data_IF_056869941585
#
_entry.id   IF_056869941585
#
_cell.length_a   1.000
_cell.length_b   1.000
_cell.length_c   1.000
_cell.angle_alpha   90.00
_cell.angle_beta   90.00
_cell.angle_gamma   90.00
#
_symmetry.space_group_name_H-M   'P 1'
#
loop_
_entity.id
_entity.type
_entity.pdbx_description
1 polymer ?
#
# COMPACT_ATOMS: atom_id res chain seq x y z
N UNK A 1 -6.94 15.27 17.86
CA UNK A 1 -6.28 14.51 17.66
C UNK A 1 -5.10 14.78 17.38
N UNK A 2 -4.17 13.54 17.42
CA UNK A 2 -2.79 13.61 17.37
C UNK A 2 -2.61 12.89 15.96
N UNK A 3 -1.69 13.98 15.00
CA UNK A 3 -1.39 12.81 13.51
C UNK A 3 0.18 13.02 13.18
N UNK A 4 0.79 12.24 12.33
CA UNK A 4 2.13 12.42 11.53
C UNK A 4 1.43 13.52 10.14
N UNK A 5 0.57 13.25 9.69
CA UNK A 5 -0.05 14.28 8.87
C UNK A 5 -1.57 13.99 8.47
N UNK A 6 -2.25 15.55 9.21
CA UNK A 6 -3.32 15.57 8.62
C UNK A 6 -4.04 16.01 7.13
N UNK A 7 -4.82 16.12 6.95
CA UNK A 7 -5.40 16.26 5.71
C UNK A 7 -6.52 16.76 6.06
N UNK A 8 -6.98 18.12 6.26
CA UNK A 8 -8.33 18.49 5.86
C UNK A 8 -9.02 18.63 4.88
N UNK A 9 -10.44 18.53 4.79
CA UNK A 9 -10.56 18.66 2.99
C UNK A 9 -10.07 19.11 1.73
N UNK A 10 -9.33 18.31 1.34
CA UNK A 10 -8.02 17.83 0.83
C UNK A 10 -8.80 17.62 -0.80
N UNK A 11 -8.61 18.55 -1.59
CA UNK A 11 -8.56 17.97 -3.15
C UNK A 11 -7.57 18.53 -4.28
N UNK A 12 -6.84 16.77 -4.45
CA UNK A 12 -6.33 16.75 -5.63
C UNK A 12 -6.14 17.03 -6.81
N UNK A 13 -5.76 17.93 -7.23
CA UNK A 13 -6.63 18.48 -9.18
C UNK A 13 -5.15 18.89 -9.89
N UNK A 14 -5.08 17.45 -11.04
CA UNK A 14 -4.35 17.08 -12.00
C UNK A 14 -2.92 17.44 -11.00
N UNK A 15 -2.83 16.47 -9.77
CA UNK A 15 -1.57 17.24 -8.67
C UNK A 15 -1.09 16.17 -8.22
N UNK A 16 0.25 15.90 -7.36
CA UNK A 16 0.80 14.87 -6.22
C UNK A 16 1.25 15.31 -4.82
N UNK A 17 0.81 13.98 -4.09
CA UNK A 17 0.93 14.09 -2.98
C UNK A 17 1.93 12.97 -2.41
N UNK A 18 2.68 12.98 -1.74
CA UNK A 18 4.24 11.78 -1.55
C UNK A 18 4.32 12.26 0.17
N UNK A 19 3.57 11.25 0.91
CA UNK A 19 4.45 11.32 2.19
C UNK A 19 5.44 9.57 2.44
N UNK A 20 6.52 9.68 2.94
CA UNK A 20 7.29 8.56 2.01
C UNK A 20 8.46 8.69 3.13
N UNK A 21 9.12 7.28 3.54
CA UNK A 21 10.37 7.84 4.45
C UNK A 21 10.51 8.45 6.14
N UNK A 22 9.21 8.06 6.32
CA UNK A 22 8.43 8.59 8.32
C UNK A 22 8.25 8.01 8.76
N UNK A 23 9.66 7.88 9.93
CA UNK A 23 9.67 7.60 11.40
C UNK A 23 8.71 7.97 11.90
N UNK A 24 7.62 7.42 12.61
CA UNK A 24 7.46 8.44 14.08
C UNK A 24 6.77 7.79 15.22
N UNK A 25 6.87 8.09 15.88
CA UNK A 25 6.81 7.01 17.11
C UNK A 25 5.57 7.91 18.04
N UNK A 26 4.25 7.54 18.63
CA UNK A 26 3.28 8.15 19.54
C UNK A 26 3.59 7.72 21.13
N UNK A 27 3.49 9.03 21.84
CA UNK A 27 3.16 7.96 23.49
C UNK A 27 1.81 7.66 23.63
N UNK A 28 1.26 8.18 23.07
CA UNK A 28 -0.24 8.62 23.16
C UNK A 28 -1.40 6.97 22.02
N UNK A 29 -2.07 6.43 22.86
CA UNK A 29 -3.10 5.63 22.03
C UNK A 29 -4.15 5.77 21.21
N UNK A 30 -4.09 7.14 21.10
CA UNK A 30 -5.21 7.79 19.83
C UNK A 30 -4.39 8.49 19.06
N UNK A 31 -3.31 8.32 18.72
CA UNK A 31 -2.79 8.82 17.61
C UNK A 31 -2.63 8.35 16.25
N UNK A 32 -3.12 9.07 14.98
CA UNK A 32 -3.15 8.46 13.30
C UNK A 32 -1.98 9.00 12.58
N UNK A 33 -1.25 7.91 12.12
CA UNK A 33 -0.56 8.07 10.79
C UNK A 33 -0.48 9.17 10.38
N UNK A 34 -1.17 8.75 9.20
CA UNK A 34 -2.24 9.55 8.14
C UNK A 34 -3.47 10.01 7.96
N UNK A 35 -3.68 11.29 8.85
CA UNK A 35 -5.28 11.30 9.12
C UNK A 35 -6.14 12.26 7.78
N UNK A 36 -7.25 11.48 7.39
CA UNK A 36 -8.00 12.40 6.97
C UNK A 36 -9.22 12.98 7.77
N UNK A 37 -9.45 14.16 8.11
CA UNK A 37 -10.90 14.99 8.62
C UNK A 37 -12.11 14.93 8.05
N UNK A 38 -11.63 14.99 6.86
CA UNK A 38 -13.21 15.40 5.91
C UNK A 38 -12.88 14.44 4.49
N UNK A 39 -13.26 14.87 3.87
CA UNK A 39 -12.94 14.29 2.19
C UNK A 39 -12.04 14.85 1.96
N UNK A 40 -11.01 13.60 1.64
CA UNK A 40 -9.54 13.40 0.20
C UNK A 40 -10.37 13.04 -0.93
N UNK A 41 -10.38 13.83 -1.71
CA UNK A 41 -11.06 13.69 -3.41
C UNK A 41 -9.52 14.09 -4.09
N UNK A 42 -9.02 13.10 -5.00
CA UNK A 42 -8.08 13.29 -5.67
C UNK A 42 -9.32 12.91 -7.74
N UNK A 43 -8.87 14.01 -8.47
CA UNK A 43 -9.43 13.91 -10.00
C UNK A 43 -8.35 14.37 -10.74
N UNK A 44 -8.46 14.29 -11.83
CA UNK A 44 -7.69 15.02 -12.97
C UNK A 44 -6.01 14.39 -13.46
N UNK A 45 -6.22 13.41 -13.06
CA UNK A 45 -5.21 12.29 -12.73
C UNK A 45 -4.26 12.63 -11.45
N UNK A 46 -4.84 13.01 -10.79
CA UNK A 46 -3.93 12.77 -9.30
C UNK A 46 -3.08 11.80 -8.65
N UNK A 47 -2.53 12.23 -7.63
CA UNK A 47 -1.60 11.15 -6.95
C UNK A 47 -1.48 11.05 -5.47
N UNK A 48 -1.62 10.37 -5.06
CA UNK A 48 -1.37 10.43 -3.51
C UNK A 48 -0.94 9.13 -2.77
N UNK A 49 0.37 9.19 -2.73
CA UNK A 49 1.09 7.85 -2.25
C UNK A 49 1.82 8.11 -0.68
N UNK A 50 1.65 7.19 0.24
CA UNK A 50 2.10 6.78 1.30
C UNK A 50 2.67 5.82 1.25
N UNK A 51 4.25 6.02 1.40
CA UNK A 51 4.89 4.34 1.35
C UNK A 51 6.34 4.84 2.37
N UNK A 52 6.82 3.39 2.41
CA UNK A 52 8.17 3.08 3.54
C UNK A 52 7.98 4.09 4.63
N UNK A 53 6.96 4.62 5.29
CA UNK A 53 6.75 5.18 6.53
C UNK A 53 6.11 3.68 7.61
N UNK A 54 6.95 4.08 9.17
CA UNK A 54 6.73 3.19 9.89
C UNK A 54 6.22 4.05 10.83
N UNK A 55 4.98 3.63 12.36
CA UNK A 55 4.72 4.22 12.80
C UNK A 55 4.23 3.05 14.04
N UNK A 56 5.21 3.65 15.04
CA UNK A 56 5.07 3.39 16.42
C UNK A 56 3.51 3.84 17.66
N UNK A 57 2.54 3.12 18.45
CA UNK A 57 2.42 3.71 19.03
C UNK A 57 1.58 4.41 18.14
N UNK A 58 0.54 4.18 17.12
CA UNK A 58 -0.49 4.47 16.72
C UNK A 58 -1.78 3.66 16.51
N UNK A 59 -3.13 4.28 16.65
CA UNK A 59 -4.10 3.40 16.65
C UNK A 59 -4.44 2.87 15.26
N UNK A 60 -4.67 3.56 14.20
CA UNK A 60 -4.41 3.35 12.38
C UNK A 60 -3.26 3.99 12.27
N UNK A 61 -2.79 3.06 10.94
CA UNK A 61 -1.51 3.49 9.77
C UNK A 61 -1.79 4.79 9.16
N UNK A 62 -3.18 4.24 8.48
CA UNK A 62 -4.10 5.31 7.48
C UNK A 62 -5.39 5.27 7.91
N UNK A 63 -6.14 6.75 8.76
CA UNK A 63 -7.88 6.64 8.66
C UNK A 63 -7.80 8.06 7.88
N UNK A 64 -9.09 7.65 7.09
CA UNK A 64 -9.36 8.55 5.97
C UNK A 64 -11.26 8.45 6.19
N UNK A 65 -11.44 9.62 6.49
CA UNK A 65 -13.14 9.92 6.38
C UNK A 65 -13.94 9.80 5.37
N UNK A 66 -13.54 10.29 4.07
CA UNK A 66 -13.87 9.91 3.03
C UNK A 66 -13.51 9.85 2.15
N UNK A 67 -12.95 8.63 1.26
CA UNK A 67 -11.85 9.00 -0.36
C UNK A 67 -12.86 8.75 -1.42
N UNK A 68 -12.52 9.69 -2.13
CA UNK A 68 -13.07 9.84 -3.38
C UNK A 68 -12.07 9.73 -4.52
N UNK A 69 -11.78 8.52 -5.47
CA UNK A 69 -10.31 8.49 -6.68
C UNK A 69 -10.94 8.55 -7.75
N UNK A 70 -11.09 9.62 -8.83
CA UNK A 70 -11.35 9.25 -10.00
C UNK A 70 -10.71 10.09 -11.00
N UNK A 71 -11.27 9.93 -12.27
CA UNK A 71 -11.03 10.44 -13.77
C UNK A 71 -9.07 10.33 -13.37
N UNK A 72 -9.00 8.99 -13.51
CA UNK A 72 -7.68 8.43 -14.01
C UNK A 72 -6.74 8.96 -12.73
N UNK A 73 -7.21 9.20 -11.48
CA UNK A 73 -6.52 9.15 -10.68
C UNK A 73 -5.83 7.58 -9.94
N UNK A 74 -4.90 8.17 -8.32
CA UNK A 74 -4.34 6.73 -8.10
C UNK A 74 -4.25 7.71 -6.20
N UNK A 75 -4.45 6.46 -5.34
CA UNK A 75 -4.57 6.66 -4.25
C UNK A 75 -3.44 5.36 -3.91
N UNK A 76 -1.98 5.29 -3.23
CA UNK A 76 -1.77 4.13 -2.95
C UNK A 76 -0.69 3.85 -1.37
N UNK A 77 -0.96 3.13 -0.64
CA UNK A 77 -0.47 2.78 0.31
C UNK A 77 0.19 1.94 0.45
N UNK A 78 1.56 1.84 0.97
CA UNK A 78 2.40 0.87 -0.39
C UNK A 78 3.89 0.85 0.68
N UNK A 79 3.93 -0.41 1.28
CA UNK A 79 5.37 -1.19 1.72
C UNK A 79 5.55 -0.08 3.30
N UNK A 80 4.67 0.25 4.19
CA UNK A 80 4.09 1.13 5.46
C UNK A 80 4.59 0.00 6.78
N UNK A 81 4.56 -0.25 7.88
CA UNK A 81 5.02 -0.99 8.65
C UNK A 81 4.24 0.31 10.43
N UNK A 82 3.77 -0.90 10.66
CA UNK A 82 3.21 -0.62 12.27
C UNK A 82 3.16 -1.65 13.22
N UNK A 83 4.30 -1.41 14.25
CA UNK A 83 4.35 -1.96 15.32
C UNK A 83 3.53 -3.00 16.40
N UNK A 84 2.38 -2.03 16.09
CA UNK A 84 0.92 -2.43 16.62
C UNK A 84 -0.28 -1.32 16.45
N UNK A 85 -1.55 -1.83 16.47
CA UNK A 85 -2.32 -1.10 16.58
C UNK A 85 -3.91 -1.49 16.12
N UNK A 86 -4.82 -0.79 15.57
CA UNK A 86 -6.23 -1.64 15.26
C UNK A 86 -6.35 -1.60 13.76
N UNK A 87 -6.35 -0.92 12.79
CA UNK A 87 -5.91 -1.04 11.33
C UNK A 87 -4.53 -0.46 10.85
N UNK A 88 -4.50 -0.85 9.89
CA UNK A 88 -3.60 -0.07 8.28
C UNK A 88 -4.48 0.72 7.51
N UNK A 89 -5.76 0.26 7.34
CA UNK A 89 -6.38 1.58 6.62
C UNK A 89 -7.88 1.35 7.62
N UNK A 90 -8.16 2.76 7.90
CA UNK A 90 -9.65 2.92 8.36
C UNK A 90 -10.18 3.49 7.62
N UNK A 91 -11.28 3.58 7.14
CA UNK A 91 -12.51 4.17 6.82
C UNK A 91 -13.43 4.41 7.33
N UNK A 92 -14.02 5.90 7.82
CA UNK A 92 -14.69 6.24 8.54
C UNK A 92 -15.92 6.05 7.73
N UNK A 93 -16.12 6.52 6.63
CA UNK A 93 -17.37 6.36 5.84
C UNK A 93 -17.69 6.07 4.57
N UNK A 94 -17.08 6.45 3.52
CA UNK A 94 -17.39 6.14 2.50
C UNK A 94 -16.28 6.05 1.43
N UNK A 95 -15.91 5.31 0.46
CA UNK A 95 -14.53 5.24 -0.29
C UNK A 95 -15.32 4.44 -1.59
N UNK A 96 -14.52 5.72 -2.68
CA UNK A 96 -15.30 5.66 -3.85
C UNK A 96 -13.93 5.77 -5.06
N UNK A 97 -13.91 4.71 -5.96
CA UNK A 97 -13.12 4.50 -7.15
C UNK A 97 -13.53 4.20 -8.24
N UNK A 98 -13.49 5.12 -9.54
CA UNK A 98 -14.02 5.35 -10.34
C UNK A 98 -13.48 5.94 -11.53
N UNK A 99 -14.40 5.93 -13.00
CA UNK A 99 -13.29 6.30 -13.86
C UNK A 99 -11.54 5.88 -14.25
N UNK A 100 -11.17 4.53 -14.32
CA UNK A 100 -10.05 4.45 -14.48
C UNK A 100 -9.17 4.88 -13.45
N UNK A 101 -9.74 4.77 -12.23
CA UNK A 101 -9.04 5.23 -11.34
C UNK A 101 -8.35 4.00 -10.21
N UNK A 102 -7.59 4.36 -9.73
CA UNK A 102 -6.69 2.95 -8.34
C UNK A 102 -6.82 3.35 -7.26
N UNK A 103 -7.15 2.42 -6.16
CA UNK A 103 -6.61 2.39 -4.80
C UNK A 103 -5.52 1.25 -4.23
N UNK A 104 -4.82 1.37 -4.15
CA UNK A 104 -3.55 0.55 -3.67
C UNK A 104 -3.72 0.27 -2.24
N UNK A 105 -3.54 -0.91 -1.84
CA UNK A 105 -2.84 -1.10 -0.33
C UNK A 105 -2.09 -2.25 -0.03
N UNK A 106 -1.01 -2.04 -0.65
CA UNK A 106 -0.09 -3.35 -1.10
C UNK A 106 1.41 -3.31 -0.19
N UNK A 107 1.77 -4.65 0.93
CA UNK A 107 2.65 -4.85 1.16
C UNK A 107 2.95 -4.32 2.71
N UNK A 108 2.15 -3.57 3.34
CA UNK A 108 1.69 -3.53 4.55
C UNK A 108 1.97 -4.17 5.43
N UNK A 109 2.64 -3.82 6.32
CA UNK A 109 2.86 -4.90 7.36
C UNK A 109 2.79 -4.21 9.19
N UNK A 110 2.60 -5.64 9.99
CA UNK A 110 1.86 -5.19 11.47
C UNK A 110 1.65 -5.87 12.20
N UNK A 111 1.62 -5.52 13.68
CA UNK A 111 0.95 -6.58 14.31
C UNK A 111 -0.34 -5.61 14.71
N UNK A 112 -1.44 -5.68 13.95
CA UNK A 112 -2.77 -4.91 13.85
C UNK A 112 -3.84 -5.65 13.70
N UNK A 113 -5.19 -5.82 14.75
CA UNK A 113 -6.09 -6.21 14.69
C UNK A 113 -6.86 -6.30 13.25
N UNK A 114 -6.83 -5.70 12.60
CA UNK A 114 -7.45 -5.70 10.88
C UNK A 114 -6.54 -4.79 10.04
N UNK A 115 -6.65 -5.96 8.69
CA UNK A 115 -5.80 -4.89 7.63
C UNK A 115 -6.94 -3.96 7.85
N UNK A 116 -7.90 -3.98 7.23
CA UNK A 116 -9.16 -3.02 6.45
C UNK A 116 -10.01 -3.02 7.23
N UNK A 117 -10.27 -1.96 8.43
CA UNK A 117 -11.66 -1.51 8.89
C UNK A 117 -12.62 -0.78 8.02
N UNK A 118 -13.44 -1.18 7.85
CA UNK A 118 -14.23 -0.58 6.35
C UNK A 118 -15.88 -1.12 6.98
N UNK A 119 -16.27 -0.01 7.86
CA UNK A 119 -17.61 -0.25 8.56
C UNK A 119 -18.98 0.50 7.33
N UNK A 120 -18.55 0.57 6.39
CA UNK A 120 -19.77 1.33 5.52
C UNK A 120 -19.32 1.04 3.83
N UNK A 121 -19.74 1.34 3.33
CA UNK A 121 -20.02 1.07 1.43
C UNK A 121 -18.43 1.78 0.81
N UNK A 122 -17.53 0.37 0.12
CA UNK A 122 -17.12 0.64 -0.34
C UNK A 122 -17.57 0.52 -2.21
N UNK A 123 -17.12 1.84 -3.34
CA UNK A 123 -17.76 1.54 -4.53
C UNK A 123 -16.19 1.54 -5.74
N UNK A 124 -16.48 0.33 -6.26
CA UNK A 124 -15.24 0.09 -7.54
C UNK A 124 -15.81 0.13 -8.67
N UNK A 125 -15.75 1.22 -9.82
CA UNK A 125 -16.68 1.31 -11.40
C UNK A 125 -15.88 1.81 -12.06
N UNK A 126 -16.36 1.32 -13.50
CA UNK A 126 -15.83 2.83 -14.34
C UNK A 126 -14.48 2.03 -15.19
N UNK A 127 -14.05 0.88 -14.51
CA UNK A 127 -12.68 0.12 -15.27
C UNK A 127 -11.57 -0.01 -14.36
N UNK A 128 -12.11 0.41 -12.76
CA UNK A 128 -10.94 1.13 -11.62
C UNK A 128 -10.85 -0.68 -11.37
N UNK A 129 -9.57 -0.22 -10.36
CA UNK A 129 -8.87 -1.15 -9.54
C UNK A 129 -8.34 -0.82 -8.31
N UNK A 130 -8.91 -1.91 -7.52
CA UNK A 130 -9.00 -1.89 -5.45
C UNK A 130 -7.89 -3.09 -5.65
N UNK A 131 -6.56 -2.34 -5.10
CA UNK A 131 -5.60 -3.68 -5.02
C UNK A 131 -4.97 -3.81 -3.98
N UNK A 132 -5.53 -5.09 -3.27
CA UNK A 132 -5.30 -5.44 -1.66
C UNK A 132 -3.87 -6.56 -1.94
N UNK A 133 -2.85 -5.96 -1.97
CA UNK A 133 -1.68 -7.72 -2.13
C UNK A 133 -0.88 -7.29 -0.88
N UNK A 134 -0.04 -8.44 -1.08
CA UNK A 134 0.93 -8.98 0.04
C UNK A 134 1.07 -7.93 1.53
N UNK A 135 -0.45 -8.09 2.10
CA UNK A 135 -0.39 -7.04 3.51
C UNK A 135 -0.21 -8.82 4.68
N UNK A 136 0.68 -8.16 5.46
CA UNK A 136 0.38 -8.87 6.46
C UNK A 136 -0.05 -8.50 7.96
N UNK A 137 -0.77 -8.86 8.46
CA UNK A 137 -1.26 -8.70 9.91
C UNK A 137 -1.04 -9.45 10.93
N UNK A 138 0.15 -10.14 10.55
CA UNK A 138 -0.04 -11.24 11.89
C UNK A 138 -1.14 -12.48 12.07
N UNK A 139 -1.48 -12.17 13.25
CA UNK A 139 -2.48 -12.31 14.28
C UNK A 139 -4.16 -12.12 13.83
N UNK A 140 -3.80 -10.66 13.08
CA UNK A 140 -4.98 -9.78 13.16
C UNK A 140 -5.82 -10.61 12.02
N UNK A 141 -6.74 -9.60 11.40
CA UNK A 141 -8.08 -10.33 10.39
C UNK A 141 -7.86 -9.74 9.05
N UNK A 142 -7.93 -10.29 8.24
CA UNK A 142 -7.90 -9.63 6.99
C UNK A 142 -8.91 -8.16 7.14
N UNK A 143 -10.26 -8.44 6.74
CA UNK A 143 -10.99 -7.84 7.53
C UNK A 143 -12.08 -7.70 8.88
N UNK A 144 -12.46 -6.28 8.84
CA UNK A 144 -13.09 -5.85 10.67
C UNK A 144 -14.41 -6.87 10.07
N UNK A 145 -15.18 -7.16 11.41
CA UNK A 145 -16.11 -7.93 11.37
C UNK A 145 -17.51 -7.54 11.75
N UNK A 146 -17.99 -6.32 10.55
CA UNK A 146 -19.33 -5.79 10.48
C UNK A 146 -20.49 -6.55 9.44
N UNK A 147 -21.48 -6.76 9.86
CA UNK A 147 -22.50 -7.39 9.50
C UNK A 147 -22.98 -6.59 8.08
N UNK A 148 -22.56 -5.05 7.54
CA UNK A 148 -23.20 -3.87 7.12
C UNK A 148 -22.38 -3.43 5.79
N UNK A 149 -20.85 -4.29 5.91
CA UNK A 149 -20.06 -3.75 4.69
C UNK A 149 -20.74 -4.40 3.64
N UNK A 150 -20.73 -3.14 2.92
CA UNK A 150 -20.76 -3.56 0.99
C UNK A 150 -19.71 -3.23 0.07
N UNK A 151 -19.36 -4.23 -0.89
CA UNK A 151 -17.98 -3.79 -2.16
C UNK A 151 -18.97 -3.91 -3.42
N UNK A 152 -18.98 -3.00 -3.79
CA UNK A 152 -19.77 -2.90 -5.18
C UNK A 152 -18.86 -2.59 -5.82
N UNK A 153 -18.96 -3.52 -7.21
CA UNK A 153 -17.66 -3.97 -8.17
C UNK A 153 -18.26 -3.74 -9.77
N UNK A 154 -18.50 -2.42 -10.47
CA UNK A 154 -19.12 -2.10 -11.78
C UNK A 154 -18.45 -1.68 -13.08
N UNK A 155 -18.78 -2.07 -13.71
CA UNK A 155 -18.35 -1.43 -15.12
C UNK A 155 -17.07 -2.03 -15.36
N UNK A 156 -16.87 -3.23 -15.66
CA UNK A 156 -15.52 -3.81 -15.73
C UNK A 156 -14.52 -3.45 -14.67
N UNK A 157 -14.82 -3.11 -13.50
CA UNK A 157 -13.95 -3.23 -12.51
C UNK A 157 -12.94 -4.54 -11.97
N UNK A 158 -11.82 -4.05 -10.94
CA UNK A 158 -11.02 -5.66 -10.86
C UNK A 158 -11.10 -5.08 -9.14
N UNK A 159 -10.77 -6.05 -8.57
CA UNK A 159 -10.58 -6.14 -6.80
C UNK A 159 -9.84 -7.40 -6.90
N UNK A 160 -8.66 -6.78 -6.48
CA UNK A 160 -7.60 -8.23 -6.28
C UNK A 160 -7.52 -8.26 -4.66
N UNK A 161 -6.78 -9.67 -4.33
CA UNK A 161 -6.69 -9.77 -2.87
C UNK A 161 -6.13 -11.09 -2.69
N UNK A 162 -4.50 -10.70 -3.00
CA UNK A 162 -3.49 -11.63 -3.01
C UNK A 162 -2.31 -11.84 -2.22
N UNK A 163 -2.23 -12.77 -2.31
CA UNK A 163 -0.18 -12.87 -1.73
C UNK A 163 -0.05 -12.08 0.33
N UNK A 164 -1.67 -11.81 0.44
CA UNK A 164 -1.95 -11.77 2.59
C UNK A 164 -1.34 -12.33 3.07
N UNK A 165 -0.90 -12.21 4.58
CA UNK A 165 -1.13 -12.97 5.51
C UNK A 165 -1.96 -12.11 6.45
N UNK A 166 -2.53 -13.13 7.48
CA UNK A 166 -3.69 -12.96 8.55
C UNK A 166 -4.02 -14.37 9.55
N UNK A 167 -4.26 -14.26 10.82
CA UNK A 167 -4.84 -15.00 11.74
C UNK A 167 -6.16 -15.42 10.93
N UNK A 168 -6.75 -14.40 10.83
CA UNK A 168 -7.96 -14.78 9.95
C UNK A 168 -8.57 -13.64 9.21
N UNK A 169 -9.57 -14.56 7.88
CA UNK A 169 -9.95 -13.52 6.91
C UNK A 169 -10.81 -12.27 7.75
N UNK A 170 -11.32 -12.70 8.95
CA UNK A 170 -12.21 -11.76 9.48
C UNK A 170 -13.96 -12.41 8.54
N UNK A 171 -14.73 -11.77 9.19
CA UNK A 171 -16.01 -12.13 8.98
C UNK A 171 -16.65 -11.08 7.71
N UNK A 172 -16.19 -10.96 6.30
CA UNK A 172 -16.84 -10.32 5.11
C UNK A 172 -17.82 -11.01 5.07
N UNK A 173 -18.57 -11.59 5.91
CA UNK A 173 -19.93 -12.48 5.46
C UNK A 173 -20.91 -11.65 4.17
N UNK A 174 -20.77 -11.55 3.03
CA UNK A 174 -21.48 -11.73 2.34
C UNK A 174 -21.82 -10.71 1.18
N UNK A 175 -21.56 -9.39 0.86
CA UNK A 175 -21.74 -8.00 -0.02
C UNK A 175 -20.80 -7.85 -0.85
N UNK A 176 -19.89 -8.45 -1.46
CA UNK A 176 -19.51 -8.30 -2.49
C UNK A 176 -21.12 -8.37 -3.78
N UNK A 177 -21.10 -7.24 -4.40
CA UNK A 177 -22.35 -6.96 -5.30
C UNK A 177 -21.56 -6.46 -6.86
N UNK A 178 -21.68 -7.51 -7.46
CA UNK A 178 -21.55 -7.04 -9.23
C UNK A 178 -22.54 -6.40 -9.55
N UNK A 179 -22.31 -5.64 -10.22
CA UNK A 179 -23.03 -4.39 -11.07
C UNK A 179 -22.47 -4.39 -12.58
N UNK A 180 -23.59 -4.65 -13.37
CA UNK A 180 -22.97 -4.98 -15.00
C UNK A 180 -21.89 -6.50 -15.28
N UNK A 181 -21.51 -6.18 -16.56
CA UNK A 181 -20.05 -6.99 -16.84
C UNK A 181 -18.93 -6.83 -16.81
N UNK A 182 -17.89 -8.03 -16.75
CA UNK A 182 -16.68 -8.04 -17.31
C UNK A 182 -15.70 -8.07 -15.98
N UNK A 183 -16.77 -7.33 -14.30
CA UNK A 183 -16.63 -7.10 -13.16
C UNK A 183 -15.85 -8.19 -12.49
N UNK A 184 -14.16 -8.49 -12.22
CA UNK A 184 -13.64 -9.36 -11.44
C UNK A 184 -13.02 -9.43 -10.12
N UNK A 185 -13.37 -10.22 -9.74
CA UNK A 185 -12.75 -10.39 -8.21
C UNK A 185 -11.65 -11.75 -8.49
N UNK A 186 -10.64 -11.35 -7.95
CA UNK A 186 -9.02 -12.10 -8.33
C UNK A 186 -8.43 -12.79 -6.73
N UNK A 187 -8.82 -13.40 -6.37
CA UNK A 187 -7.98 -13.75 -5.20
C UNK A 187 -7.44 -14.98 -4.73
N UNK A 188 -6.50 -15.38 -4.10
CA UNK A 188 -5.79 -16.91 -3.80
C UNK A 188 -4.42 -16.20 -2.81
N UNK A 189 -3.11 -17.12 -2.62
CA UNK A 189 -2.15 -16.64 -2.04
C UNK A 189 -2.57 -16.36 -0.97
N UNK A 190 -3.84 -16.60 -0.16
CA UNK A 190 -3.97 -16.05 1.06
C UNK A 190 -3.49 -17.00 2.33
N UNK A 191 -2.43 -16.69 2.92
CA UNK A 191 -2.21 -17.31 4.71
C UNK A 191 -3.03 -17.21 5.21
N UNK A 192 -3.70 -18.08 6.16
CA UNK A 192 -4.45 -17.57 7.20
C UNK A 192 -3.78 -18.75 8.27
N UNK A 193 -3.71 -18.09 9.82
CA UNK A 193 -2.78 -18.96 10.80
C UNK A 193 -1.73 -19.91 10.21
N UNK A 194 -1.06 -19.21 9.53
CA UNK A 194 0.42 -19.89 8.69
C UNK A 194 -0.20 -20.77 7.57
N UNK A 195 -0.89 -21.16 7.56
CA UNK A 195 -1.18 -22.05 6.09
C UNK A 195 -1.64 -21.47 4.93
N UNK A 196 -1.27 -21.54 3.65
CA UNK A 196 -1.77 -21.24 2.60
C UNK A 196 -2.74 -21.73 2.11
N UNK A 197 -4.23 -21.03 1.71
CA UNK A 197 -5.37 -21.58 1.59
C UNK A 197 -5.48 -22.39 0.07
N UNK A 198 -6.31 -23.08 0.37
CA UNK A 198 -6.41 -23.90 -1.06
C UNK A 198 -7.30 -22.81 -1.60
N UNK A 199 -7.95 -23.44 -2.92
CA UNK A 199 -8.92 -22.81 -3.60
C UNK A 199 -10.51 -23.41 -2.91
N UNK A 200 -10.72 -24.14 -2.87
CA UNK A 200 -11.71 -24.56 -2.29
C UNK A 200 -11.96 -24.29 -0.84
N UNK A 201 -10.78 -23.98 -0.12
CA UNK A 201 -10.84 -23.03 1.59
C UNK A 201 -11.43 -21.49 1.08
N UNK A 202 -11.11 -21.01 -0.16
CA UNK A 202 -11.18 -19.32 -0.02
C UNK A 202 -13.03 -18.97 0.47
N UNK A 203 -14.02 -20.14 -0.02
CA UNK A 203 -15.39 -19.95 0.36
C UNK A 203 -15.38 -20.14 1.87
N UNK A 204 -14.52 -21.62 2.36
CA UNK A 204 -15.29 -21.51 3.52
C UNK A 204 -14.30 -20.61 4.77
N UNK A 205 -13.27 -19.86 4.22
CA UNK A 205 -13.34 -18.64 4.93
C UNK A 205 -13.89 -17.09 4.40
N UNK A 206 -14.71 -17.14 3.57
CA UNK A 206 -15.79 -15.70 3.71
C UNK A 206 -15.32 -15.33 2.30
N UNK A 207 -14.58 -15.66 1.54
CA UNK A 207 -13.58 -15.12 0.41
C UNK A 207 -15.40 -16.01 -0.47
N UNK A 208 -15.98 -15.32 -1.20
CA UNK A 208 -16.95 -16.01 -1.84
C UNK A 208 -16.96 -15.12 -3.31
N UNK A 209 -17.55 -15.33 -4.20
CA UNK A 209 -17.32 -14.97 -5.42
C UNK A 209 -16.54 -14.31 -6.44
N UNK A 210 -15.47 -15.66 -6.33
CA UNK A 210 -13.92 -15.02 -6.88
C UNK A 210 -14.42 -15.50 -8.25
N UNK A 211 -13.77 -14.41 -9.10
CA UNK A 211 -13.74 -14.75 -10.45
C UNK A 211 -12.55 -15.22 -11.01
N UNK A 212 -11.82 -15.23 -10.42
CA UNK A 212 -9.99 -15.74 -11.09
C UNK A 212 -9.88 -15.81 -9.59
N UNK A 213 -9.08 -17.11 -9.36
CA UNK A 213 -8.14 -17.28 -8.16
C UNK A 213 -6.99 -16.97 -8.68
N UNK A 214 -6.01 -16.77 -8.05
CA UNK A 214 -4.81 -16.58 -8.14
C UNK A 214 -3.57 -17.44 -8.23
N UNK A 215 -3.26 -17.48 -8.37
CA UNK A 215 -1.61 -19.06 -8.50
C UNK A 215 -0.72 -18.07 -7.91
N UNK A 216 0.11 -19.28 -6.68
CA UNK A 216 1.32 -18.39 -6.23
C UNK A 216 2.30 -18.65 -7.10
N UNK A 217 2.95 -17.16 -6.91
CA UNK A 217 4.40 -17.16 -8.24
C UNK A 217 3.63 -17.27 -9.36
N UNK A 218 2.30 -17.28 -9.99
CA UNK A 218 2.19 -16.91 -11.40
C UNK A 218 1.85 -15.13 -11.00
N UNK A 219 1.79 -14.54 -12.21
CA UNK A 219 1.47 -13.10 -12.33
C UNK A 219 0.39 -13.21 -13.70
N UNK A 220 -0.61 -12.27 -13.22
CA UNK A 220 -1.24 -12.12 -14.31
C UNK A 220 -1.89 -10.92 -14.61
N UNK A 221 -2.79 -10.41 -16.01
CA UNK A 221 -2.81 -8.95 -16.32
C UNK A 221 -3.66 -8.48 -15.42
N UNK A 222 -5.07 -9.07 -14.94
CA UNK A 222 -5.90 -8.68 -14.33
C UNK A 222 -5.47 -8.87 -12.57
N UNK A 223 -4.46 -9.69 -12.10
CA UNK A 223 -3.71 -10.01 -11.16
C UNK A 223 -3.31 -8.90 -10.44
N UNK A 224 -2.18 -9.04 -11.01
CA UNK A 224 -1.04 -7.34 -11.02
C UNK A 224 -0.76 -6.26 -11.69
N UNK A 225 -1.32 -6.27 -12.72
CA UNK A 225 -1.28 -5.08 -13.49
C UNK A 225 -2.65 -4.27 -13.86
N UNK A 226 -2.22 -2.82 -13.85
CA UNK A 226 -3.77 -1.86 -13.84
C UNK A 226 -3.66 -2.35 -15.26
N UNK A 227 -4.92 -3.92 -15.68
CA UNK A 227 -5.47 -4.19 -16.83
C UNK A 227 -5.83 -3.25 -17.69
N UNK A 228 -6.88 -2.12 -17.52
CA UNK A 228 -7.20 -1.01 -18.87
C UNK A 228 -5.40 -0.24 -19.62
N UNK A 229 -4.28 -0.47 -18.78
CA UNK A 229 -3.52 0.23 -19.32
C UNK A 229 -2.25 -0.28 -19.41
N UNK A 230 -2.40 -1.79 -19.72
CA UNK A 230 -1.64 -2.76 -19.58
C UNK A 230 -1.56 -3.72 -21.12
N UNK A 231 -0.69 -3.72 -21.96
CA UNK A 231 -0.91 -4.37 -23.42
C UNK A 231 -0.30 -5.81 -23.11
N UNK A 232 0.70 -5.81 -22.33
CA UNK A 232 0.92 -7.48 -22.14
C UNK A 232 1.85 -7.72 -20.71
N UNK A 233 1.80 -9.10 -19.97
CA UNK A 233 2.71 -9.48 -18.83
C UNK A 233 3.83 -9.96 -19.13
N UNK A 234 4.96 -10.28 -19.23
CA UNK A 234 5.68 -10.70 -19.15
C UNK A 234 7.34 -11.28 -17.90
N UNK A 235 7.31 -12.35 -17.46
CA UNK A 235 8.28 -12.53 -16.10
C UNK A 235 7.68 -11.86 -14.88
N UNK A 236 6.41 -11.61 -14.94
CA UNK A 236 5.42 -11.00 -13.69
C UNK A 236 5.79 -9.21 -13.85
N UNK A 237 6.07 -9.07 -15.09
CA UNK A 237 5.81 -7.36 -15.33
C UNK A 237 5.17 -7.15 -16.21
N UNK A 238 4.16 -5.78 -15.75
CA UNK A 238 3.49 -5.68 -16.69
C UNK A 238 4.00 -4.64 -17.39
N UNK A 239 3.53 -4.69 -18.76
CA UNK A 239 3.98 -3.85 -20.13
C UNK A 239 3.01 -2.50 -20.26
N UNK A 240 3.06 -1.42 -20.24
CA UNK A 240 2.39 -0.31 -20.06
C UNK A 240 1.94 0.14 -21.17
N UNK A 241 0.47 0.58 -21.69
CA UNK A 241 0.48 1.44 -22.64
C UNK A 241 0.82 2.92 -22.16
N UNK A 242 0.08 3.59 -23.48
CA UNK A 242 0.43 5.38 -23.52
C UNK A 242 -0.34 5.70 -22.43
N UNK A 243 0.09 6.45 -21.09
CA UNK A 243 -0.45 6.90 -20.06
C UNK A 243 -0.13 6.01 -18.90
N UNK A 244 -0.01 5.12 -19.00
CA UNK A 244 0.52 3.70 -18.05
C UNK A 244 1.75 4.08 -17.22
N UNK A 245 1.78 3.75 -16.18
CA UNK A 245 3.02 4.78 -15.16
C UNK A 245 3.05 3.30 -13.90
N UNK A 246 4.48 3.50 -13.75
CA UNK A 246 5.42 2.72 -12.73
C UNK A 246 5.24 1.11 -13.44
N UNK A 247 5.79 0.13 -12.32
CA UNK A 247 5.45 -1.21 -12.40
C UNK A 247 4.39 -2.11 -12.80
N UNK A 248 3.33 -1.61 -12.50
CA UNK A 248 2.20 -1.96 -12.67
C UNK A 248 0.71 -1.23 -13.34
N UNK A 249 1.82 -0.30 -14.11
CA UNK A 249 0.52 0.55 -14.96
C UNK A 249 -0.28 1.43 -14.73
N UNK A 250 -0.32 1.78 -13.88
CA UNK A 250 -1.15 3.43 -13.03
C UNK A 250 -1.90 3.84 -14.08
N UNK A 251 -2.78 4.99 -13.71
CA UNK A 251 -2.96 6.12 -14.75
C UNK A 251 -2.42 7.64 -14.39
N UNK A 252 -1.73 7.31 -12.77
CA UNK A 252 -1.15 9.05 -13.07
C UNK A 252 0.63 8.47 -12.36
N UNK A 253 1.20 9.29 -12.48
CA UNK A 253 2.77 8.91 -12.07
C UNK A 253 2.87 9.01 -10.12
N UNK A 254 3.73 8.04 -10.28
CA UNK A 254 4.29 8.01 -8.95
C UNK A 254 5.07 9.65 -8.87
N UNK A 255 4.97 9.99 -7.94
CA UNK A 255 5.34 11.15 -7.10
C UNK A 255 7.11 10.92 -7.04
N UNK A 256 7.81 12.11 -7.49
CA UNK A 256 9.13 11.84 -7.48
C UNK A 256 9.38 12.30 -5.76
N UNK A 257 10.07 11.20 -5.23
CA UNK A 257 10.70 11.82 -4.05
C UNK A 257 11.40 12.99 -4.03
N UNK A 258 12.22 13.68 -2.54
CA UNK A 258 13.22 14.21 -3.05
C UNK A 258 14.66 13.86 -3.68
N UNK A 259 15.40 14.33 -4.37
CA UNK A 259 16.46 13.64 -4.49
C UNK A 259 17.39 13.12 -3.55
N UNK A 260 18.12 12.07 -4.09
CA UNK A 260 19.05 11.57 -2.48
C UNK A 260 20.04 13.16 -2.39
N UNK A 261 20.80 12.76 -1.31
CA UNK A 261 21.48 13.45 -0.92
C UNK A 261 23.06 13.04 -1.51
N UNK A 262 23.95 13.85 -1.66
CA UNK A 262 24.79 13.15 -2.67
C UNK A 262 25.52 12.32 -1.93
N UNK A 263 26.45 11.45 -2.27
CA UNK A 263 27.44 10.97 -1.72
C UNK A 263 28.40 11.45 -0.74
N UNK A 264 28.77 10.58 0.67
CA UNK A 264 29.71 11.45 1.86
C UNK A 264 30.90 11.45 0.70
N UNK A 265 31.68 12.79 0.66
CA UNK A 265 33.08 13.03 0.11
C UNK A 265 34.08 11.46 0.46
N UNK A 266 34.42 10.63 -0.67
CA UNK A 266 35.67 10.07 -0.09
C UNK A 266 36.55 10.56 0.93
N UNK A 267 36.20 9.60 1.78
CA UNK A 267 37.85 9.57 3.07
C UNK A 267 39.22 9.97 2.31
N UNK A 268 39.51 11.00 2.62
CA UNK A 268 41.34 11.53 2.07
C UNK A 268 42.09 9.83 2.47
N UNK A 269 42.83 9.67 0.93
CA UNK A 269 44.00 8.61 1.08
C UNK A 269 44.30 8.66 2.47
N UNK A 270 44.56 7.88 3.49
CA UNK A 270 45.33 7.30 4.35
C UNK A 270 46.62 7.78 4.00
N UNK A 271 48.15 8.57 4.84
CA UNK A 271 49.45 8.61 4.74
C UNK A 271 49.40 7.11 4.94
N UNK A 272 50.37 6.54 4.09
CA UNK A 272 51.19 5.33 4.14
C UNK A 272 52.09 5.86 5.03
N UNK A 273 52.11 4.72 6.61
CA UNK A 273 53.37 4.66 7.56
C UNK A 273 54.29 5.04 7.02
N UNK A 274 55.71 5.25 7.15
CA UNK A 274 56.57 5.22 7.48
C UNK A 274 57.72 3.37 7.85
N UNK A 275 58.31 3.17 7.11
CA UNK A 275 58.64 1.87 6.95
C UNK A 275 59.29 2.13 8.70
N UNK A 276 58.95 0.97 9.61
CA UNK A 276 59.96 1.04 10.63
C UNK A 276 60.95 0.66 10.49
N UNK A 277 61.82 1.53 11.47
CA UNK A 277 63.59 1.08 11.66
C UNK A 277 64.51 2.00 10.63
N UNK A 278 64.66 2.87 11.10
CA UNK A 278 66.17 3.27 11.47
C UNK A 278 66.24 4.41 12.11
N UNK A 279 67.75 4.34 12.82
CA UNK A 279 67.85 4.79 14.12
C UNK A 279 68.15 6.11 14.32
N UNK A 280 68.02 6.73 15.55
CA UNK A 280 68.38 8.20 15.62
C UNK A 280 69.77 8.24 16.28
N UNK A 281 71.13 8.21 15.56
CA UNK A 281 71.99 8.72 15.38
C UNK A 281 72.15 10.10 16.55
N UNK A 282 72.99 9.88 17.69
CA UNK A 282 73.56 10.81 18.59
C UNK A 282 73.37 12.36 18.19
N UNK A 283 72.73 13.54 18.85
CA UNK A 283 73.26 14.70 19.35
C UNK A 283 74.39 15.67 20.08
N UNK A 284 75.37 15.56 19.58
CA UNK A 284 76.17 16.00 21.01
C UNK A 284 75.98 17.79 21.02
N UNK A 285 75.69 18.35 22.26
CA UNK A 285 75.38 19.43 22.79
C UNK A 285 76.45 20.39 22.31
N UNK A 286 77.02 21.67 21.78
CA UNK A 286 77.52 22.58 22.41
C UNK A 286 77.54 23.50 23.32
N UNK A 287 79.11 24.01 23.94
CA UNK A 287 79.46 24.83 24.85
C UNK A 287 78.68 25.79 25.49
#
# INVERSE_FOLDING_TARGET
MLSVVTLDEVVLTASSLLVSNVKAHASKKEAYGLYSTETLALVGGSSLYARYCSFDGYMHLFQLHNLSVRERSVCALLNNTMSSGISLLYQYNEFSVSDHSVLRVVGNSGSVSNAIYSPNLFTVQESSWLDWRDNDVGVGAMFHEVESTFLVIDGSSVVTLTGCRMGSTGRLVSFLRFVGAGCRFVAGCLTVAGRVLTTAELKLYGITKVTTVAACGECTKEGDCFAPLTTAVSDCKCQCAAGGHGDVCVPAPVPAGPPSPPPPPTPPPTPLLPPVGECISDMVYPE
#
